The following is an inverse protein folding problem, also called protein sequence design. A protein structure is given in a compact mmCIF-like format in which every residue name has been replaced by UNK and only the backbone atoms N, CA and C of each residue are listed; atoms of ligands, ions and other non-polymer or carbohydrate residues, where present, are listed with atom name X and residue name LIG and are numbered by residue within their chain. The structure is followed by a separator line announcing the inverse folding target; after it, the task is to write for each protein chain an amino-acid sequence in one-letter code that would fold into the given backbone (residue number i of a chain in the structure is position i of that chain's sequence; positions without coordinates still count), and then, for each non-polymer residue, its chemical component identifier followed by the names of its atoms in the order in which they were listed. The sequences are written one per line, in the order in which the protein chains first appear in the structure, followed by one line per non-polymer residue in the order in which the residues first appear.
data_IF_876542649418
#
_entry.id   IF_876542649418
#
_cell.length_a   1.000
_cell.length_b   1.000
_cell.length_c   1.000
_cell.angle_alpha   90.00
_cell.angle_beta   90.00
_cell.angle_gamma   90.00
#
_symmetry.space_group_name_H-M   'P 1'
#
loop_
_entity.id
_entity.type
_entity.pdbx_description
1 polymer ?
#
# COMPACT_ATOMS: atom_id res chain seq x y z
N UNK A 1 -10.00 -3.63 9.26
CA UNK A 1 -9.51 -3.91 7.80
C UNK A 1 -10.64 -4.95 7.44
N UNK A 2 -11.36 -5.88 8.52
CA UNK A 2 -12.88 -6.71 8.20
C UNK A 2 -14.20 -6.14 7.74
N UNK A 3 -14.25 -5.41 7.83
CA UNK A 3 -15.07 -4.13 7.77
C UNK A 3 -14.63 -3.67 5.94
N UNK A 4 -13.71 -3.29 6.03
CA UNK A 4 -13.53 -2.41 4.42
C UNK A 4 -13.29 -3.70 3.51
N UNK A 5 -12.73 -4.82 4.10
CA UNK A 5 -12.92 -6.25 3.02
C UNK A 5 -14.28 -6.33 2.68
N UNK A 6 -15.20 -6.53 3.83
CA UNK A 6 -16.25 -6.60 3.51
C UNK A 6 -17.06 -5.76 2.22
N UNK A 7 -17.31 -4.51 2.74
CA UNK A 7 -17.46 -3.61 1.88
C UNK A 7 -16.84 -3.60 0.40
N UNK A 8 -15.65 -3.83 0.52
CA UNK A 8 -14.58 -3.81 -1.43
C UNK A 8 -15.43 -5.44 -2.14
N UNK A 9 -15.65 -6.33 -0.95
CA UNK A 9 -15.90 -7.76 -1.81
C UNK A 9 -17.18 -7.92 -2.30
N UNK A 10 -18.25 -7.47 -1.34
CA UNK A 10 -19.74 -7.52 -1.56
C UNK A 10 -20.32 -6.89 -2.03
N UNK A 11 -20.04 -5.29 -1.96
CA UNK A 11 -20.84 -4.02 -2.29
C UNK A 11 -19.90 -3.38 -3.35
N UNK A 12 -18.80 -3.25 -3.64
CA UNK A 12 -18.42 -2.68 -4.39
C UNK A 12 -17.68 -4.34 -5.60
N UNK A 13 -17.47 -5.29 -5.44
CA UNK A 13 -17.24 -6.25 -6.34
C UNK A 13 -15.80 -6.57 -6.89
N UNK A 14 -14.91 -5.92 -5.91
CA UNK A 14 -13.58 -5.65 -5.96
C UNK A 14 -13.16 -7.11 -5.48
N UNK A 15 -11.38 -7.82 -6.07
CA UNK A 15 -11.27 -8.56 -5.38
C UNK A 15 -11.16 -9.75 -6.40
N UNK A 16 -10.63 -10.85 -5.93
CA UNK A 16 -10.28 -11.15 -4.22
C UNK A 16 -9.49 -10.41 -4.26
N UNK A 17 -9.43 -10.68 -2.70
CA UNK A 17 -8.63 -9.22 -1.60
C UNK A 17 -7.00 -10.47 -1.23
N UNK A 18 -6.15 -10.99 -1.41
CA UNK A 18 -5.15 -11.33 -0.36
C UNK A 18 -4.52 -10.84 0.38
N UNK A 19 -4.50 -11.04 1.48
CA UNK A 19 -3.99 -10.51 2.81
C UNK A 19 -3.28 -11.36 3.57
N UNK A 20 -1.92 -10.51 3.67
CA UNK A 20 -0.81 -10.79 4.67
C UNK A 20 -0.26 -9.59 5.77
N UNK A 21 0.91 -10.24 6.27
CA UNK A 21 1.11 -8.91 7.59
C UNK A 21 2.60 -8.48 7.26
N UNK A 22 2.65 -7.43 6.98
CA UNK A 22 4.06 -7.05 6.74
C UNK A 22 4.13 -6.25 8.66
N UNK A 23 5.53 -7.01 8.84
CA UNK A 23 6.21 -6.85 9.73
C UNK A 23 6.95 -5.09 9.79
N UNK A 24 7.58 -5.15 10.94
CA UNK A 24 8.74 -3.97 11.39
C UNK A 24 9.72 -4.15 9.82
N UNK A 25 9.73 -3.36 8.89
CA UNK A 25 11.23 -3.19 8.50
C UNK A 25 12.26 -2.08 8.54
N UNK A 26 13.54 -2.67 7.52
CA UNK A 26 14.47 -2.23 8.19
C UNK A 26 14.59 -0.34 7.86
N UNK A 27 15.42 0.71 8.58
CA UNK A 27 15.43 1.68 8.37
C UNK A 27 14.39 2.65 7.88
N UNK A 28 12.86 2.22 8.62
CA UNK A 28 11.62 3.24 8.69
C UNK A 28 11.51 4.25 9.08
N UNK A 29 11.97 5.34 8.64
CA UNK A 29 11.94 6.97 9.35
C UNK A 29 10.25 7.53 8.79
N UNK A 30 9.72 8.12 9.93
CA UNK A 30 8.69 8.94 9.72
C UNK A 30 9.00 10.16 10.01
N UNK A 31 9.08 11.40 9.13
CA UNK A 31 9.10 12.86 9.08
C UNK A 31 10.41 13.37 9.94
N UNK A 32 11.42 12.22 9.49
CA UNK A 32 12.97 12.63 9.85
C UNK A 32 13.23 11.60 10.72
N UNK A 33 12.16 11.29 11.83
CA UNK A 33 12.67 10.22 12.80
C UNK A 33 12.69 8.62 12.91
N UNK A 34 13.27 8.00 13.21
CA UNK A 34 13.22 6.63 13.10
C UNK A 34 11.82 5.86 13.92
N UNK A 35 11.25 5.22 13.44
CA UNK A 35 10.02 4.68 13.99
C UNK A 35 9.64 2.60 13.44
N UNK A 36 8.94 2.74 14.15
CA UNK A 36 8.77 1.04 13.99
C UNK A 36 7.12 0.45 13.43
N UNK A 37 6.89 0.81 12.30
CA UNK A 37 5.52 0.57 12.03
C UNK A 37 5.30 -1.59 11.46
N UNK A 38 4.42 -1.74 11.60
CA UNK A 38 4.05 -2.73 11.43
C UNK A 38 2.40 -2.97 10.80
N UNK A 39 2.18 -3.50 9.51
CA UNK A 39 1.19 -3.03 8.81
C UNK A 39 0.54 -4.64 8.96
N UNK A 40 -0.59 -4.67 8.61
CA UNK A 40 -1.74 -5.46 8.09
C UNK A 40 -2.17 -4.68 6.71
N UNK A 41 -1.97 -5.62 5.63
CA UNK A 41 -1.79 -5.06 3.82
C UNK A 41 -2.93 -6.31 3.14
N UNK A 42 -3.95 -5.66 2.50
CA UNK A 42 -4.81 -6.45 1.90
C UNK A 42 -4.81 -5.74 0.34
N UNK A 43 -4.37 -6.30 -0.89
CA UNK A 43 -4.57 -5.92 -1.92
C UNK A 43 -5.14 -6.67 -2.91
N UNK A 44 -5.93 -6.39 -3.69
CA UNK A 44 -7.26 -6.52 -4.54
C UNK A 44 -6.90 -5.78 -5.82
N UNK A 45 -7.99 -6.07 -6.99
CA UNK A 45 -7.59 -5.25 -8.06
C UNK A 45 -9.83 -5.49 -8.39
N UNK A 46 -9.58 -4.48 -9.56
CA UNK A 46 -11.30 -3.79 -10.06
C UNK A 46 -10.84 -3.10 -11.10
N UNK A 47 -10.91 -4.67 -12.10
CA UNK A 47 -10.19 -4.11 -13.62
C UNK A 47 -8.89 -4.14 -13.61
N UNK A 48 -8.73 -2.99 -14.01
CA UNK A 48 -7.45 -2.56 -13.69
C UNK A 48 -6.47 -1.93 -12.77
N UNK A 49 -7.50 -1.63 -11.75
CA UNK A 49 -6.97 -0.74 -10.40
C UNK A 49 -6.43 -1.87 -9.51
N UNK A 50 -4.93 -1.65 -8.96
CA UNK A 50 -4.72 -2.13 -7.85
C UNK A 50 -5.19 -1.00 -6.61
N UNK A 51 -6.24 -1.69 -5.85
CA UNK A 51 -6.26 -1.29 -4.55
C UNK A 51 -5.78 -2.08 -2.96
N UNK A 52 -5.65 -1.34 -2.54
CA UNK A 52 -4.54 -1.54 -1.54
C UNK A 52 -5.46 -1.47 0.19
N UNK A 53 -5.46 -1.97 0.79
CA UNK A 53 -6.46 -1.65 2.59
C UNK A 53 -5.21 -2.05 3.19
N UNK A 54 -4.95 -0.65 3.61
CA UNK A 54 -4.16 -0.89 5.24
C UNK A 54 -4.83 -0.74 6.49
N UNK A 55 -3.92 -1.44 7.37
CA UNK A 55 -4.42 -1.07 8.78
C UNK A 55 -2.28 -1.16 9.59
N UNK A 56 -2.45 -0.05 10.33
CA UNK A 56 -1.45 -0.31 11.25
C UNK A 56 -1.65 -0.75 12.38
N UNK A 57 -1.11 -2.05 12.82
CA UNK A 57 -1.31 -3.24 14.21
C UNK A 57 -0.58 -3.15 15.11
N UNK A 58 0.37 -1.39 15.40
CA UNK A 58 0.88 -0.89 16.26
C UNK A 58 0.85 0.30 16.57
N UNK A 59 0.98 1.04 17.67
CA UNK A 59 0.45 2.03 18.12
C UNK A 59 1.60 3.28 18.01
N UNK A 60 2.79 3.06 17.03
CA UNK A 60 3.91 4.00 16.35
C UNK A 60 3.53 4.90 15.57
N UNK A 61 4.24 5.99 16.16
CA UNK A 61 3.73 7.74 14.85
C UNK A 61 3.84 7.24 13.60
N UNK A 62 3.62 7.33 12.62
CA UNK A 62 3.62 7.00 10.99
C UNK A 62 2.54 7.97 10.23
N UNK A 63 2.68 8.00 9.00
CA UNK A 63 1.59 8.46 8.08
C UNK A 63 0.28 7.94 8.13
N UNK A 64 0.18 6.62 8.68
CA UNK A 64 -1.04 6.07 8.51
C UNK A 64 -1.99 6.56 10.02
N UNK A 65 -1.22 6.55 11.30
CA UNK A 65 -1.96 7.62 12.25
C UNK A 65 -2.07 8.71 11.82
N UNK A 66 -1.42 9.39 11.37
CA UNK A 66 -1.48 11.04 10.91
C UNK A 66 -2.37 10.99 10.20
N UNK A 67 -2.63 10.28 9.03
CA UNK A 67 -3.90 10.64 8.27
C UNK A 67 -5.74 10.26 8.76
N UNK A 68 -5.55 8.52 9.62
CA UNK A 68 -6.41 8.76 11.04
C UNK A 68 -6.58 9.97 11.95
N UNK A 69 -6.36 10.32 12.67
CA UNK A 69 -6.41 11.52 13.20
C UNK A 69 -6.77 12.64 12.55
N UNK A 70 -5.78 13.20 11.26
CA UNK A 70 -6.16 13.95 10.55
C UNK A 70 -8.21 13.82 9.73
N UNK A 71 -8.16 12.57 9.34
CA UNK A 71 -9.33 12.69 8.52
C UNK A 71 -10.17 11.10 8.76
N UNK A 72 -10.05 10.45 9.78
CA UNK A 72 -10.42 8.92 9.41
C UNK A 72 -10.08 8.12 8.89
N UNK A 73 -10.59 7.23 8.54
CA UNK A 73 -10.77 6.09 7.97
C UNK A 73 -11.03 6.67 6.13
N UNK A 74 -10.40 6.42 5.39
CA UNK A 74 -10.43 6.78 3.82
C UNK A 74 -9.46 6.40 3.37
N UNK A 75 -9.42 7.39 1.91
CA UNK A 75 -7.95 7.65 1.61
C UNK A 75 -6.83 7.74 1.38
N UNK A 76 -5.43 7.42 1.66
CA UNK A 76 -4.52 7.49 2.18
C UNK A 76 -3.39 7.85 1.16
N UNK A 77 -3.37 7.22 0.12
CA UNK A 77 -2.02 7.16 -1.11
C UNK A 77 -2.65 6.74 -2.37
N UNK A 78 -1.73 7.16 -3.09
CA UNK A 78 -1.92 6.46 -4.68
C UNK A 78 0.08 6.17 -5.03
N UNK A 79 -0.10 4.53 -5.34
CA UNK A 79 1.70 4.65 -5.64
C UNK A 79 1.84 4.93 -7.40
N UNK A 80 3.22 5.14 -7.76
CA UNK A 80 3.40 5.87 -9.04
C UNK A 80 4.88 5.06 -9.55
N UNK A 81 4.09 4.11 -10.79
CA UNK A 81 4.48 3.23 -11.44
C UNK A 81 5.90 3.90 -12.20
N UNK A 82 6.48 4.56 -11.62
CA UNK A 82 7.25 5.35 -12.74
C UNK A 82 9.09 4.87 -11.94
N UNK A 83 10.31 4.75 -12.40
CA UNK A 83 11.78 4.87 -11.85
C UNK A 83 11.45 5.51 -10.77
N UNK A 84 11.77 4.70 -9.11
CA UNK A 84 12.07 5.15 -8.09
C UNK A 84 12.89 6.81 -7.83
N UNK A 85 14.17 6.76 -8.72
CA UNK A 85 15.01 7.81 -8.21
C UNK A 85 14.39 8.68 -9.45
N UNK A 86 13.92 8.59 -10.24
CA UNK A 86 13.23 9.55 -11.14
C UNK A 86 12.19 10.49 -10.77
N UNK A 87 11.28 9.62 -9.59
CA UNK A 87 10.08 9.83 -8.84
C UNK A 87 10.63 11.19 -7.91
N UNK A 88 11.84 10.32 -7.03
CA UNK A 88 12.30 11.25 -6.06
C UNK A 88 12.49 12.45 -6.05
N UNK A 89 13.03 12.58 -7.39
CA UNK A 89 13.95 13.62 -8.37
C UNK A 89 12.74 14.79 -8.36
N UNK A 90 11.73 14.03 -9.12
CA UNK A 90 10.44 15.00 -9.51
C UNK A 90 9.79 15.67 -8.59
N UNK A 91 9.80 14.69 -7.31
CA UNK A 91 8.78 15.25 -6.48
C UNK A 91 9.37 16.12 -5.28
N UNK A 92 10.27 15.92 -5.29
CA UNK A 92 11.29 16.88 -4.16
C UNK A 92 11.81 18.00 -4.98
N UNK A 93 12.32 18.60 -6.11
CA UNK A 93 11.71 19.39 -7.14
C UNK A 93 10.50 20.56 -6.87
N UNK A 94 9.83 19.68 -6.91
CA UNK A 94 8.60 20.44 -6.89
C UNK A 94 8.16 20.98 -4.97
N UNK A 95 9.03 20.40 -4.30
CA UNK A 95 8.67 20.75 -2.46
C UNK A 95 8.23 19.84 -1.93
N UNK A 96 7.95 18.68 -2.40
CA UNK A 96 6.93 17.48 -1.39
C UNK A 96 8.26 17.04 -0.64
N UNK A 97 8.03 16.65 0.72
CA UNK A 97 8.83 15.81 1.90
C UNK A 97 8.29 14.87 2.01
N UNK A 98 9.63 13.51 1.99
CA UNK A 98 9.10 12.66 2.17
C UNK A 98 9.03 12.27 3.62
N UNK A 99 7.88 11.97 3.80
CA UNK A 99 6.51 11.85 5.06
C UNK A 99 7.30 10.58 5.42
N UNK A 100 7.57 9.51 5.08
CA UNK A 100 7.67 7.98 5.53
C UNK A 100 8.21 7.37 4.46
N UNK A 101 9.41 6.76 4.70
CA UNK A 101 10.25 5.58 4.44
C UNK A 101 10.77 4.83 4.56
N UNK A 102 11.19 3.12 4.61
CA UNK A 102 12.17 1.96 4.64
C UNK A 102 12.78 1.62 3.40
N UNK A 103 13.14 -0.20 3.73
CA UNK A 103 13.40 -0.69 2.64
C UNK A 103 12.56 -2.81 2.93
N UNK A 104 12.19 -2.68 1.79
CA UNK A 104 11.95 -4.51 2.24
C UNK A 104 13.01 -4.72 2.34
N UNK A 105 12.90 -6.25 3.06
CA UNK A 105 13.51 -7.55 3.26
C UNK A 105 14.51 -8.13 2.72
N UNK A 106 14.36 -7.53 1.09
CA UNK A 106 14.72 -8.06 -0.35
C UNK A 106 15.78 -6.67 -0.91
N UNK A 107 15.64 -5.42 0.13
CA UNK A 107 16.50 -4.38 0.11
C UNK A 107 15.67 -3.31 -1.61
N UNK A 108 14.81 -3.44 -1.78
CA UNK A 108 13.84 -2.89 -2.42
C UNK A 108 13.33 -1.42 -1.62
N UNK A 109 13.42 0.26 -1.74
CA UNK A 109 13.00 1.18 -1.66
C UNK A 109 11.86 2.07 -1.45
N UNK A 110 11.22 2.27 -0.44
CA UNK A 110 9.79 2.50 -0.82
C UNK A 110 9.59 4.04 -0.03
N UNK A 111 9.20 5.14 -0.20
CA UNK A 111 8.61 5.88 0.20
C UNK A 111 7.76 6.85 -0.06
N UNK A 112 6.67 7.71 0.68
CA UNK A 112 5.79 8.33 0.76
C UNK A 112 5.89 9.58 0.76
N UNK A 113 5.61 10.68 0.26
CA UNK A 113 5.95 12.10 -0.26
C UNK A 113 4.61 12.76 0.61
N UNK A 114 5.12 13.50 1.05
CA UNK A 114 3.58 14.52 1.51
C UNK A 114 3.24 15.59 0.28
N UNK A 115 1.88 14.81 0.21
CA UNK A 115 1.12 15.69 -0.82
C UNK A 115 0.18 15.88 -0.24
N UNK A 116 -0.70 15.83 0.92
CA UNK A 116 -1.49 16.27 1.64
C UNK A 116 -2.58 17.47 1.12
N UNK A 117 -1.49 18.57 0.81
CA UNK A 117 -2.21 19.96 0.69
C UNK A 117 -2.49 19.89 -0.93
N UNK A 118 -1.92 18.96 -1.92
CA UNK A 118 -2.04 19.20 -3.20
C UNK A 118 -3.19 18.17 -3.84
N UNK A 119 -3.39 16.63 -3.09
CA UNK A 119 -4.16 16.04 -3.56
C UNK A 119 -4.79 14.88 -2.43
N UNK A 120 -4.75 15.43 -1.00
CA UNK A 120 -5.62 14.83 0.34
C UNK A 120 -5.45 13.67 0.71
N UNK A 121 -3.96 13.07 0.10
CA UNK A 121 -2.97 11.88 0.21
C UNK A 121 -1.69 12.18 -0.08
N UNK A 122 -1.08 10.95 0.23
CA UNK A 122 -0.08 11.01 -0.06
C UNK A 122 0.50 10.27 -1.34
N UNK A 123 1.79 10.65 -2.17
CA UNK A 123 1.98 9.59 -3.29
C UNK A 123 3.48 8.74 -2.69
N UNK A 124 3.04 7.61 -3.17
CA UNK A 124 4.29 6.76 -2.91
C UNK A 124 5.11 6.14 -4.43
N UNK A 125 6.22 6.08 -3.97
CA UNK A 125 7.31 5.85 -4.67
C UNK A 125 7.77 4.33 -4.17
N UNK A 126 7.88 3.28 -5.02
CA UNK A 126 8.26 1.86 -4.69
C UNK A 126 9.46 1.00 -5.95
N UNK A 127 10.62 0.74 -4.94
CA UNK A 127 10.97 0.18 -5.94
C UNK A 127 10.75 -1.42 -6.50
N UNK A 128 10.20 -1.78 -7.38
CA UNK A 128 9.15 -3.47 -7.57
C UNK A 128 10.24 -3.86 -8.10
N UNK A 129 10.36 -5.08 -7.34
CA UNK A 129 11.35 -6.44 -7.95
C UNK A 129 10.39 -7.52 -9.10
N UNK A 130 11.17 -8.07 -9.22
CA UNK A 130 10.35 -8.82 -10.67
C UNK A 130 9.39 -10.08 -9.73
N UNK A 131 9.91 -10.56 -8.64
CA UNK A 131 9.49 -11.17 -7.75
C UNK A 131 8.00 -10.32 -7.23
N UNK A 132 8.46 -9.09 -6.57
CA UNK A 132 6.57 -8.61 -6.64
C UNK A 132 5.98 -8.08 -7.92
N UNK A 133 6.50 -7.67 -9.07
CA UNK A 133 5.77 -7.55 -10.01
C UNK A 133 4.94 -9.07 -10.34
N UNK A 134 5.81 -10.27 -10.70
CA UNK A 134 5.49 -11.31 -10.77
C UNK A 134 3.48 -12.06 -9.88
N UNK A 135 4.05 -11.24 -8.62
CA UNK A 135 2.83 -11.82 -7.87
C UNK A 135 2.00 -10.88 -7.77
N UNK A 136 2.13 -9.52 -8.24
CA UNK A 136 0.91 -8.49 -8.92
C UNK A 136 0.62 -8.92 -10.04
N UNK A 137 0.69 -9.68 -10.94
CA UNK A 137 0.07 -10.44 -12.44
C UNK A 137 -0.30 -11.25 -11.71
N UNK A 138 -0.10 -12.33 -10.69
CA UNK A 138 -1.37 -13.61 -10.36
C UNK A 138 -1.82 -13.07 -9.34
N UNK A 139 -1.61 -12.04 -8.75
CA UNK A 139 -3.25 -11.16 -8.04
C UNK A 139 -4.06 -10.55 -9.16
N UNK A 140 -3.60 -10.21 -10.26
CA UNK A 140 -4.46 -9.79 -11.19
C UNK A 140 -5.18 -10.94 -12.26
N UNK A 141 -4.24 -11.94 -12.65
CA UNK A 141 -4.88 -12.69 -13.13
C UNK A 141 -6.15 -13.69 -12.55
N UNK A 142 -5.65 -14.21 -11.13
CA UNK A 142 -6.56 -14.35 -9.93
C UNK A 142 -8.54 -13.67 -9.71
N UNK A 143 -8.15 -11.85 -10.15
CA UNK A 143 -9.26 -11.21 -10.18
C UNK A 143 -10.13 -11.12 -11.60
N UNK A 144 -9.50 -11.33 -12.38
CA UNK A 144 -9.95 -11.82 -13.79
C UNK A 144 -10.78 -13.31 -13.97
N UNK A 145 -9.95 -13.97 -13.27
CA UNK A 145 -11.09 -14.99 -13.55
C UNK A 145 -11.99 -15.50 -12.10
N UNK A 146 -12.08 -14.65 -11.27
CA UNK A 146 -13.31 -14.31 -9.68
C UNK A 146 -14.97 -14.71 -10.51
N UNK A 147 -15.08 -15.22 -9.91
CA UNK A 147 -16.80 -15.24 -10.11
C UNK A 147 -17.45 -14.47 -9.10
N UNK A 148 -16.87 -13.29 -8.43
CA UNK A 148 -17.15 -12.01 -7.70
C UNK A 148 -18.18 -12.55 -6.16
N UNK A 149 -17.82 -13.64 -6.17
CA UNK A 149 -18.09 -14.52 -4.81
C UNK A 149 -17.64 -15.08 -4.34
N UNK A 150 -16.81 -16.49 -4.54
CA UNK A 150 -16.21 -17.42 -4.09
C UNK A 150 -14.66 -16.97 -3.58
N UNK A 151 -14.51 -17.81 -2.07
CA UNK A 151 -13.34 -16.91 -1.70
C UNK A 151 -12.98 -15.88 -2.12
N UNK A 152 -13.02 -14.81 -1.35
CA UNK A 152 -13.42 -13.16 -1.73
C UNK A 152 -12.18 -12.93 -1.15
N UNK A 153 -11.48 -13.31 0.20
CA UNK A 153 -10.46 -12.93 0.86
C UNK A 153 -9.46 -14.69 1.13
N UNK A 154 -8.46 -14.15 0.25
CA UNK A 154 -7.44 -15.25 0.50
C UNK A 154 -5.91 -14.87 1.36
N UNK A 155 -5.50 -16.14 1.66
CA UNK A 155 -3.69 -15.94 1.97
C UNK A 155 -2.86 -15.29 0.72
N UNK A 156 -2.15 -14.65 1.02
CA UNK A 156 -0.67 -14.69 0.27
C UNK A 156 -0.07 -16.10 -0.44
N UNK A 157 -0.10 -16.96 0.55
CA UNK A 157 0.16 -18.40 0.46
C UNK A 157 -0.89 -18.95 -1.21
N UNK A 158 -1.97 -18.65 -1.42
CA UNK A 158 -2.72 -19.30 -2.29
C UNK A 158 -2.34 -18.60 -3.60
N UNK A 159 -1.56 -18.02 -3.71
CA UNK A 159 -0.91 -17.23 -4.66
C UNK A 159 0.36 -18.29 -5.74
N UNK A 160 0.72 -19.48 -4.73
CA UNK A 160 1.86 -20.13 -5.00
C UNK A 160 1.39 -21.48 -6.49
#
# INVERSE_FOLDING_TARGET
MDRALDHWTRVIKAGPFFVFDVPVLPGQIYRGEPTQVALKVAFGFSGGLLIELLQQTNERPSVFTEMLDRSGEGYHHVMLRIPYEEGVQRLSAEGHEIAFSGTMPSGERFALFDTLAANGGFIELMELSGAMEASLQRMHAAHLEWDGISRPIRAIADLA
#
